data_IF_154774150778
#
_entry.id   IF_154774150778
#
_cell.length_a   1.000
_cell.length_b   1.000
_cell.length_c   1.000
_cell.angle_alpha   90.00
_cell.angle_beta   90.00
_cell.angle_gamma   90.00
#
_symmetry.space_group_name_H-M   'P 1'
#
loop_
_entity.id
_entity.type
_entity.pdbx_description
1 polymer ?
#
# COMPACT_ATOMS: atom_id res chain seq x y z
N UNK A 1 9.00 -12.96 -7.66
CA UNK A 1 7.56 -13.35 -7.58
C UNK A 1 7.48 -14.84 -6.03
N UNK A 2 5.75 -14.52 -6.45
CA UNK A 2 5.24 -15.83 -4.87
C UNK A 2 4.88 -16.42 -5.78
N UNK A 3 5.47 -18.51 -5.31
CA UNK A 3 5.57 -19.73 -5.55
C UNK A 3 4.12 -20.08 -4.97
N UNK A 4 3.89 -21.15 -5.42
CA UNK A 4 2.67 -21.90 -4.66
C UNK A 4 2.64 -22.43 -3.77
N UNK A 5 4.19 -22.69 -3.36
CA UNK A 5 5.14 -23.26 -2.23
C UNK A 5 5.39 -22.34 -1.19
N UNK A 6 4.88 -20.90 -1.24
CA UNK A 6 5.65 -20.16 -0.36
C UNK A 6 4.46 -19.92 0.77
N UNK A 7 4.81 -19.52 2.18
CA UNK A 7 4.04 -19.93 3.49
C UNK A 7 3.21 -18.65 3.75
N UNK A 8 4.20 -17.18 3.90
CA UNK A 8 3.63 -16.26 3.83
C UNK A 8 4.17 -15.15 3.06
N UNK A 9 3.61 -14.00 2.87
CA UNK A 9 3.41 -13.20 2.46
C UNK A 9 3.28 -11.90 3.70
N UNK A 10 4.72 -11.17 3.54
CA UNK A 10 4.05 -9.84 4.38
C UNK A 10 4.23 -8.86 3.69
N UNK A 11 3.52 -7.86 4.58
CA UNK A 11 3.37 -6.40 3.63
C UNK A 11 3.97 -5.39 5.07
N UNK A 12 4.27 -4.54 4.30
CA UNK A 12 4.88 -3.27 5.23
C UNK A 12 4.41 -1.72 4.39
N UNK A 13 4.03 -1.38 5.21
CA UNK A 13 3.54 0.15 4.68
C UNK A 13 4.42 1.17 5.53
N UNK A 14 4.92 2.04 5.84
CA UNK A 14 5.57 3.18 5.73
C UNK A 14 4.92 4.44 5.59
N UNK A 15 4.45 4.83 6.44
CA UNK A 15 3.08 6.42 6.20
C UNK A 15 3.79 7.23 6.07
N UNK A 16 3.82 7.83 4.92
CA UNK A 16 4.64 9.15 4.92
C UNK A 16 3.64 10.38 4.92
N UNK A 17 2.66 10.28 4.47
CA UNK A 17 1.84 11.39 5.01
C UNK A 17 0.12 11.11 4.97
N UNK A 18 -0.39 12.15 5.39
CA UNK A 18 -1.96 11.54 5.69
C UNK A 18 -2.85 13.00 5.39
N UNK A 19 -3.38 13.16 4.70
CA UNK A 19 -3.98 15.15 4.77
C UNK A 19 -5.69 14.34 5.02
N UNK A 20 -6.21 14.68 5.98
CA UNK A 20 -7.12 14.95 6.28
C UNK A 20 -8.07 16.26 6.70
N UNK A 21 -8.33 16.62 5.28
CA UNK A 21 -9.07 17.59 4.50
C UNK A 21 -10.82 17.53 4.38
N UNK A 22 -10.76 18.40 3.17
CA UNK A 22 -12.13 18.13 2.19
C UNK A 22 -12.14 16.65 1.28
N UNK A 23 -10.79 16.43 1.03
CA UNK A 23 -10.23 14.71 0.60
C UNK A 23 -9.57 14.67 1.61
N UNK A 24 -9.51 13.30 1.68
CA UNK A 24 -8.75 12.39 3.09
C UNK A 24 -8.33 11.60 1.76
N UNK A 25 -6.51 11.54 1.99
CA UNK A 25 -6.06 11.19 0.85
C UNK A 25 -4.67 10.46 2.10
N UNK A 26 -3.97 9.15 2.09
CA UNK A 26 -3.03 8.72 2.65
C UNK A 26 -2.01 8.28 1.55
N UNK A 27 -0.25 8.30 1.81
CA UNK A 27 0.29 8.51 1.16
C UNK A 27 1.39 7.64 1.84
N UNK A 28 2.07 6.54 1.28
CA UNK A 28 2.89 5.87 2.29
C UNK A 28 3.70 5.14 0.99
N UNK A 29 5.24 4.34 1.43
CA UNK A 29 5.35 3.61 0.87
C UNK A 29 5.10 2.29 1.14
N UNK A 30 5.58 1.17 0.31
CA UNK A 30 5.45 -0.28 0.80
C UNK A 30 7.03 -1.08 0.20
N UNK A 31 6.73 -2.46 1.06
CA UNK A 31 7.41 -3.16 0.15
C UNK A 31 6.79 -4.31 0.99
N UNK A 32 7.12 -5.76 -0.19
CA UNK A 32 6.54 -7.12 0.19
C UNK A 32 7.53 -8.03 0.26
N UNK A 33 7.26 -8.46 1.11
CA UNK A 33 8.20 -9.87 1.50
C UNK A 33 7.26 -11.28 1.30
N UNK A 34 8.46 -11.80 0.87
CA UNK A 34 7.80 -13.56 1.01
C UNK A 34 8.67 -14.84 2.01
N UNK A 35 8.15 -15.16 2.55
CA UNK A 35 9.43 -16.10 3.83
C UNK A 35 10.27 -15.17 3.91
N UNK A 36 10.08 -13.98 4.19
CA UNK A 36 11.10 -13.18 4.76
C UNK A 36 12.24 -12.38 3.66
N UNK A 37 11.83 -12.51 2.88
CA UNK A 37 12.96 -11.82 1.69
C UNK A 37 11.55 -10.80 0.93
N UNK A 38 12.47 -9.72 0.88
CA UNK A 38 11.76 -8.55 0.20
C UNK A 38 11.79 -9.28 -2.00
N UNK A 39 10.79 -8.72 -2.60
CA UNK A 39 10.40 -9.18 -3.52
C UNK A 39 9.91 -7.81 -4.23
N UNK A 40 8.88 -7.12 -3.75
CA UNK A 40 8.40 -5.84 -4.50
C UNK A 40 8.88 -4.41 -3.63
N UNK A 41 8.57 -3.82 -4.31
CA UNK A 41 8.84 -2.41 -3.55
C UNK A 41 7.57 -1.48 -4.12
N UNK A 42 6.69 -0.58 -3.66
CA UNK A 42 6.09 0.54 -3.82
C UNK A 42 6.08 2.42 -3.59
N UNK A 43 7.08 3.14 -4.47
CA UNK A 43 7.03 4.50 -3.47
C UNK A 43 5.68 5.03 -3.88
N UNK A 44 5.32 6.02 -2.88
CA UNK A 44 4.27 7.14 -3.22
C UNK A 44 2.72 6.57 -4.01
N UNK A 45 2.51 5.13 -3.02
CA UNK A 45 1.35 4.98 -3.07
C UNK A 45 0.62 6.05 -2.52
N UNK A 46 -0.99 6.17 -3.16
CA UNK A 46 -1.52 6.87 -2.89
C UNK A 46 -3.27 6.19 -2.39
N UNK A 47 -3.80 6.91 -1.55
CA UNK A 47 -4.97 6.59 -1.38
C UNK A 47 -6.19 6.98 -0.84
N UNK A 48 -7.26 8.03 -1.83
CA UNK A 48 -7.97 8.22 -1.28
C UNK A 48 -9.55 8.27 -1.03
N UNK A 49 -9.88 8.65 0.24
CA UNK A 49 -11.38 8.02 0.38
C UNK A 49 -12.21 9.20 0.13
N UNK A 50 -13.99 8.44 -0.57
CA UNK A 50 -14.12 9.81 -0.73
C UNK A 50 -15.90 9.09 -0.87
N UNK A 51 -16.83 10.02 -0.11
CA UNK A 51 -18.22 9.65 0.64
C UNK A 51 -18.78 9.20 -0.44
N UNK A 52 -19.26 9.53 -2.01
CA UNK A 52 -19.55 9.38 -3.47
C UNK A 52 -18.55 9.15 -4.37
N UNK A 53 -18.74 8.33 -5.00
CA UNK A 53 -17.58 8.14 -5.74
C UNK A 53 -18.41 8.04 -7.39
N UNK A 54 -19.37 8.92 -7.34
CA UNK A 54 -19.84 9.39 -8.29
C UNK A 54 -19.16 10.54 -9.32
N UNK A 55 -18.72 10.24 -10.52
CA UNK A 55 -17.50 11.19 -11.07
C UNK A 55 -16.04 10.43 -11.11
N UNK A 56 -15.94 9.08 -10.40
CA UNK A 56 -14.53 8.63 -10.66
C UNK A 56 -15.02 7.39 -11.87
#
# INVERSE_FOLDING_TARGET
QVLPTAKKVTYYLDMKRVISRKLVLGIADGRMEVDGRQIYEANDLRVGLFTSTEGF
#
